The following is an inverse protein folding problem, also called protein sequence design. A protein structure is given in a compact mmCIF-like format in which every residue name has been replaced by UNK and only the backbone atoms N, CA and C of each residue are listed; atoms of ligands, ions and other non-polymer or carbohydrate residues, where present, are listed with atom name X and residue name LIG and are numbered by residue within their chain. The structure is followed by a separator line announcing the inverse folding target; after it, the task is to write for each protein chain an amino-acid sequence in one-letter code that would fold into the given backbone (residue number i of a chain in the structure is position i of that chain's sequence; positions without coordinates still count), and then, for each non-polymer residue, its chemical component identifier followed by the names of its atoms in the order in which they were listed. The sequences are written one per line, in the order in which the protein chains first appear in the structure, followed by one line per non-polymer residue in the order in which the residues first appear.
data_IF_973791906185
#
_entry.id   IF_973791906185
#
_cell.length_a   1.000
_cell.length_b   1.000
_cell.length_c   1.000
_cell.angle_alpha   90.00
_cell.angle_beta   90.00
_cell.angle_gamma   90.00
#
_symmetry.space_group_name_H-M   'P 1'
#
loop_
_entity.id
_entity.type
_entity.pdbx_description
1 polymer ?
#
# COMPACT_ATOMS: atom_id res chain seq x y z
N UNK A 1 -5.18 6.47 -0.35
CA UNK A 1 -3.54 5.97 -0.86
C UNK A 1 -2.74 7.40 -2.03
N UNK A 2 -1.47 6.89 -2.48
CA UNK A 2 -0.91 7.75 -3.30
C UNK A 2 0.04 7.27 -3.70
N UNK A 3 0.32 7.44 -5.64
CA UNK A 3 1.51 7.13 -6.02
C UNK A 3 2.75 8.03 -5.97
N UNK A 4 3.97 7.54 -5.23
CA UNK A 4 5.17 8.63 -5.32
C UNK A 4 6.11 8.04 -5.68
N UNK A 5 6.41 7.03 -5.45
CA UNK A 5 7.24 6.40 -6.90
C UNK A 5 6.71 5.88 -8.28
N UNK A 6 7.44 5.77 -9.31
CA UNK A 6 7.22 5.12 -10.57
C UNK A 6 8.70 4.81 -11.10
N UNK A 7 9.22 3.60 -11.27
CA UNK A 7 10.14 3.08 -11.57
C UNK A 7 10.48 2.20 -12.38
N UNK A 8 11.73 2.64 -13.80
CA UNK A 8 11.93 1.54 -14.59
C UNK A 8 12.79 0.57 -14.10
N UNK A 9 12.76 -0.52 -14.53
CA UNK A 9 13.99 -1.42 -14.52
C UNK A 9 15.60 -1.19 -13.46
N UNK A 10 15.82 0.06 -13.61
CA UNK A 10 17.40 0.69 -12.85
C UNK A 10 17.43 1.84 -12.32
N UNK A 11 16.25 2.77 -12.23
CA UNK A 11 16.12 4.23 -11.84
C UNK A 11 14.54 4.91 -11.28
N UNK A 12 14.51 5.57 -10.56
CA UNK A 12 12.98 6.05 -10.36
C UNK A 12 13.22 7.56 -11.92
N UNK A 13 11.88 7.25 -12.15
CA UNK A 13 11.64 8.14 -13.23
C UNK A 13 11.05 9.33 -12.76
N UNK A 14 11.93 10.52 -13.87
CA UNK A 14 11.29 11.72 -13.36
C UNK A 14 9.57 12.42 -14.23
N UNK A 15 9.14 13.28 -13.90
CA UNK A 15 7.65 13.77 -14.45
C UNK A 15 7.90 13.92 -15.73
N UNK A 16 8.59 13.99 -16.65
CA UNK A 16 8.40 14.52 -18.13
C UNK A 16 8.64 12.95 -18.63
N UNK A 17 9.46 11.97 -18.05
CA UNK A 17 10.06 10.88 -18.25
C UNK A 17 8.57 9.80 -19.48
N UNK A 18 9.13 9.53 -20.57
CA UNK A 18 7.92 9.24 -21.54
C UNK A 18 7.61 7.17 -21.29
N UNK A 19 8.86 7.02 -20.62
CA UNK A 19 8.44 5.24 -19.72
C UNK A 19 7.51 5.52 -18.82
N UNK A 20 7.85 6.49 -17.63
CA UNK A 20 6.83 6.92 -16.60
C UNK A 20 5.39 6.86 -17.27
N UNK A 21 4.71 7.55 -18.39
CA UNK A 21 3.75 8.06 -18.97
C UNK A 21 3.35 6.36 -19.54
N UNK A 22 3.88 6.01 -20.20
CA UNK A 22 3.25 4.53 -20.13
C UNK A 22 3.34 3.73 -19.06
N UNK A 23 4.37 3.93 -18.47
CA UNK A 23 4.03 2.65 -17.03
C UNK A 23 2.52 3.43 -16.18
N UNK A 24 2.28 4.40 -16.23
CA UNK A 24 0.63 4.88 -15.66
C UNK A 24 -0.16 5.16 -16.52
N UNK A 25 -0.40 5.08 -18.09
CA UNK A 25 -1.22 4.63 -19.09
C UNK A 25 -1.41 3.25 -19.09
N UNK A 26 -0.48 2.17 -18.61
CA UNK A 26 -0.76 0.94 -18.49
C UNK A 26 -1.16 0.48 -17.55
N UNK A 27 -1.13 1.00 -16.31
CA UNK A 27 -1.30 0.91 -15.22
C UNK A 27 -2.43 1.22 -14.43
N UNK A 28 -3.15 1.99 -15.25
CA UNK A 28 -4.70 2.99 -15.88
C UNK A 28 -5.50 2.15 -16.57
N UNK A 29 -4.92 1.35 -17.47
CA UNK A 29 -5.90 0.61 -18.78
C UNK A 29 -5.74 -0.65 -18.23
N UNK A 30 -5.26 -1.18 -16.92
CA UNK A 30 -5.40 -2.54 -16.42
C UNK A 30 -5.86 -2.28 -15.19
N UNK A 31 -6.95 -1.60 -14.49
CA UNK A 31 -7.62 -0.73 -13.58
C UNK A 31 -9.02 -0.93 -13.67
N UNK A 32 -9.67 -1.20 -12.74
CA UNK A 32 -11.23 -1.64 -12.55
C UNK A 32 -12.03 0.18 -12.14
N UNK A 33 -11.14 1.16 -11.85
CA UNK A 33 -11.48 2.81 -11.20
C UNK A 33 -12.74 2.77 -12.19
N UNK A 34 -13.80 3.30 -11.97
CA UNK A 34 -14.80 4.02 -12.96
C UNK A 34 -14.70 5.71 -12.56
N UNK A 35 -14.77 6.45 -13.02
CA UNK A 35 -14.68 8.08 -13.12
C UNK A 35 -15.98 8.33 -13.38
N UNK A 36 -16.90 8.17 -12.41
CA UNK A 36 -18.04 8.81 -12.29
C UNK A 36 -18.09 10.68 -12.00
N UNK A 37 -18.41 11.14 -12.76
CA UNK A 37 -18.66 13.12 -12.62
C UNK A 37 -20.16 12.59 -11.76
N UNK A 38 -20.09 13.45 -10.13
CA UNK A 38 -21.30 13.29 -9.53
C UNK A 38 -21.24 14.66 -8.84
N UNK A 39 -21.21 15.65 -9.85
CA UNK A 39 -21.69 17.42 -8.84
C UNK A 39 -20.31 17.52 -7.61
N UNK A 40 -19.48 17.65 -8.46
CA UNK A 40 -18.02 18.14 -7.72
C UNK A 40 -17.67 16.97 -6.57
N UNK A 41 -17.55 16.15 -6.36
CA UNK A 41 -16.98 15.03 -5.51
C UNK A 41 -16.86 14.10 -6.51
N UNK A 42 -15.52 13.57 -6.78
CA UNK A 42 -15.38 12.07 -7.31
C UNK A 42 -15.86 10.92 -6.15
N UNK A 43 -16.27 10.38 -6.40
CA UNK A 43 -16.98 9.47 -5.42
C UNK A 43 -16.68 8.32 -6.30
N UNK A 44 -15.82 7.38 -5.62
CA UNK A 44 -14.58 6.20 -5.90
C UNK A 44 -15.00 5.22 -5.31
N UNK A 45 -15.78 4.32 -5.67
CA UNK A 45 -16.34 2.89 -4.64
C UNK A 45 -15.55 2.19 -5.48
N UNK A 46 -14.07 2.12 -5.09
CA UNK A 46 -13.43 1.47 -5.99
C UNK A 46 -11.55 0.94 -5.06
N UNK A 47 -11.05 0.11 -5.34
CA UNK A 47 -9.65 0.07 -4.31
C UNK A 47 -8.72 0.88 -4.46
N UNK A 48 -8.65 1.89 -3.53
CA UNK A 48 -7.79 2.61 -3.01
C UNK A 48 -6.50 2.55 -3.71
N UNK A 49 -6.25 1.58 -3.81
CA UNK A 49 -4.71 1.34 -4.70
C UNK A 49 -4.83 1.55 -6.81
N UNK A 50 -6.07 1.18 -6.59
CA UNK A 50 -5.92 1.53 -8.11
C UNK A 50 -6.46 2.92 -8.41
N UNK A 51 -7.42 3.59 -7.78
CA UNK A 51 -7.75 4.81 -7.62
C UNK A 51 -6.53 5.66 -7.18
N UNK A 52 -5.47 5.61 -6.91
CA UNK A 52 -3.92 5.88 -6.61
C UNK A 52 -3.55 5.94 -7.94
N UNK A 53 -3.25 5.00 -8.78
CA UNK A 53 -2.46 4.98 -9.98
C UNK A 53 -3.82 5.63 -11.06
N UNK A 54 -4.72 5.83 -10.68
CA UNK A 54 -5.39 6.80 -12.20
C UNK A 54 -5.30 8.15 -11.83
N UNK A 55 -5.26 8.54 -10.46
CA UNK A 55 -4.73 10.19 -9.82
C UNK A 55 -3.81 9.94 -10.23
N UNK A 56 -2.84 9.70 -10.09
CA UNK A 56 -1.17 9.75 -10.34
C UNK A 56 -1.15 10.24 -12.37
N UNK A 57 -2.18 8.92 -12.75
CA UNK A 57 -1.99 9.24 -14.64
C UNK A 57 -2.69 10.71 -14.94
N UNK A 58 -3.77 10.82 -14.28
CA UNK A 58 -4.33 12.14 -14.22
C UNK A 58 -3.81 13.62 -14.09
N UNK A 59 -2.96 13.51 -12.90
CA UNK A 59 -1.95 14.50 -13.06
C UNK A 59 -0.45 14.86 -14.09
N UNK A 60 -0.45 13.56 -14.51
CA UNK A 60 0.40 13.69 -15.76
C UNK A 60 -0.24 13.40 -17.30
N UNK A 61 -1.33 14.10 -17.05
CA UNK A 61 -2.38 14.51 -18.49
C UNK A 61 -3.04 13.02 -18.64
N UNK A 62 -2.96 12.15 -18.40
CA UNK A 62 -3.24 10.93 -18.66
C UNK A 62 -4.89 10.71 -18.25
N UNK A 63 -5.72 10.64 -19.13
CA UNK A 63 -7.23 10.81 -18.59
C UNK A 63 -7.91 9.42 -18.66
N UNK A 64 -8.41 8.90 -18.08
CA UNK A 64 -8.36 7.22 -17.91
C UNK A 64 -9.45 6.79 -19.20
N UNK A 65 -10.95 8.12 -19.07
CA UNK A 65 -12.17 7.99 -20.09
C UNK A 65 -11.06 7.82 -21.67
N UNK A 66 -10.13 8.49 -22.08
CA UNK A 66 -10.15 8.81 -22.83
C UNK A 66 -9.09 8.16 -23.57
N UNK A 67 -8.09 6.84 -22.47
CA UNK A 67 -7.59 5.52 -23.36
C UNK A 67 -8.49 4.21 -23.25
N UNK A 68 -9.51 4.81 -22.39
CA UNK A 68 -10.26 3.34 -22.41
C UNK A 68 -10.82 3.84 -23.88
N UNK A 69 -10.91 4.61 -24.32
CA UNK A 69 -11.91 4.72 -25.47
C UNK A 69 -10.52 4.35 -27.09
N UNK A 70 -9.38 4.90 -27.16
CA UNK A 70 -8.34 4.10 -27.44
C UNK A 70 -8.20 2.72 -27.62
N UNK A 71 -7.83 2.73 -26.25
CA UNK A 71 -7.57 1.06 -25.90
C UNK A 71 -9.03 0.28 -25.68
N UNK A 72 -9.95 -0.35 -26.28
CA UNK A 72 -10.56 -0.78 -25.89
C UNK A 72 -10.98 -2.10 -25.24
N UNK A 73 -11.15 -2.22 -23.89
CA UNK A 73 -11.44 -3.44 -23.32
C UNK A 73 -12.02 -4.81 -23.81
N UNK A 74 -10.95 -5.92 -24.18
CA UNK A 74 -12.16 -6.94 -24.68
C UNK A 74 -11.97 -8.37 -24.06
N UNK A 75 -10.88 -8.14 -22.99
CA UNK A 75 -11.31 -9.20 -21.78
C UNK A 75 -10.42 -9.20 -21.03
N UNK A 76 -10.46 -9.82 -19.38
CA UNK A 76 -9.63 -9.41 -18.41
C UNK A 76 -9.57 -10.66 -17.48
N UNK A 77 -8.76 -11.09 -16.81
CA UNK A 77 -8.54 -12.06 -15.73
C UNK A 77 -8.34 -11.04 -14.63
N UNK A 78 -10.18 -11.07 -13.69
CA UNK A 78 -9.75 -10.19 -12.27
C UNK A 78 -8.47 -10.48 -11.18
N UNK A 79 -8.05 -9.49 -10.02
CA UNK A 79 -7.24 -9.66 -9.44
C UNK A 79 -7.64 -10.80 -8.26
N UNK A 80 -6.92 -11.93 -8.49
CA UNK A 80 -6.75 -12.88 -7.22
C UNK A 80 -5.64 -13.06 -6.23
N UNK A 81 -6.22 -13.12 -4.94
CA UNK A 81 -5.22 -13.24 -4.23
C UNK A 81 -4.35 -14.52 -4.03
N UNK A 82 -4.62 -15.07 -4.75
CA UNK A 82 -3.13 -16.58 -4.62
C UNK A 82 -2.59 -16.11 -5.94
N UNK A 83 -2.82 -15.79 -6.53
CA UNK A 83 -1.99 -15.34 -7.90
C UNK A 83 -1.27 -14.36 -7.78
N UNK A 84 -2.15 -13.19 -6.85
CA UNK A 84 -1.90 -11.61 -6.82
C UNK A 84 -1.18 -11.27 -7.77
N UNK A 85 -2.29 -11.25 -8.79
CA UNK A 85 -1.84 -10.73 -10.49
C UNK A 85 -3.24 -10.09 -10.74
N UNK A 86 -3.56 -9.35 -11.85
CA UNK A 86 -4.79 -8.75 -12.57
C UNK A 86 -4.23 -8.61 -13.65
N UNK A 87 -4.84 -8.92 -15.34
CA UNK A 87 -5.02 -9.05 -16.30
C UNK A 87 -6.03 -8.51 -17.18
N UNK A 88 -5.60 -7.67 -18.12
CA UNK A 88 -6.87 -6.86 -19.40
C UNK A 88 -6.46 -7.58 -20.82
N UNK A 89 -7.32 -7.44 -21.86
CA UNK A 89 -6.58 -7.69 -22.97
C UNK A 89 -7.22 -6.31 -23.73
N UNK A 90 -6.96 -5.61 -24.59
CA UNK A 90 -7.17 -4.02 -24.96
C UNK A 90 -7.17 -4.78 -26.45
N UNK A 91 -8.12 -3.68 -27.37
CA UNK A 91 -7.44 -3.37 -28.78
C UNK A 91 -6.72 -2.84 -28.94
N UNK A 92 -5.61 -2.33 -29.77
CA UNK A 92 -4.69 -1.51 -29.90
C UNK A 92 -4.54 -1.41 -31.95
N UNK A 93 -5.28 -1.31 -32.77
CA UNK A 93 -5.76 -0.17 -33.48
C UNK A 93 -5.35 -1.63 -34.26
N UNK A 94 -4.85 -2.67 -34.96
CA UNK A 94 -4.70 -4.08 -35.48
C UNK A 94 -4.62 -5.34 -34.94
N UNK A 95 -4.16 -4.53 -33.47
CA UNK A 95 -3.02 -5.76 -32.75
C UNK A 95 -3.78 -5.87 -30.90
N UNK A 96 -3.54 -6.72 -30.68
CA UNK A 96 -3.98 -6.28 -29.31
C UNK A 96 -2.66 -6.36 -28.24
N UNK A 97 -3.28 -5.48 -26.75
CA UNK A 97 -2.31 -5.72 -25.98
C UNK A 97 -2.41 -5.86 -24.74
N UNK A 98 -2.27 -7.15 -24.03
CA UNK A 98 -2.14 -7.94 -23.30
C UNK A 98 -1.43 -6.60 -22.09
N UNK A 99 -2.34 -6.33 -20.59
CA UNK A 99 -1.40 -5.69 -19.82
C UNK A 99 -1.50 -6.67 -18.07
N UNK A 100 -0.68 -6.96 -17.35
CA UNK A 100 -0.95 -7.43 -16.40
C UNK A 100 -0.16 -6.79 -15.39
N UNK A 101 -0.80 -6.71 -14.13
CA UNK A 101 -0.20 -5.71 -12.92
C UNK A 101 -0.28 -6.88 -11.72
N UNK A 102 0.37 -6.73 -10.63
CA UNK A 102 0.57 -7.38 -9.74
C UNK A 102 1.69 -7.36 -8.90
N UNK A 103 1.93 -8.65 -8.14
CA UNK A 103 3.03 -8.52 -7.29
C UNK A 103 4.50 -8.54 -8.47
N UNK A 104 5.52 -7.71 -7.40
CA UNK A 104 6.89 -7.71 -8.44
C UNK A 104 7.16 -8.87 -8.72
N UNK A 105 7.26 -9.59 -7.62
CA UNK A 105 8.24 -11.25 -7.59
C UNK A 105 7.33 -12.72 -8.46
N UNK A 106 6.18 -12.08 -8.22
CA UNK A 106 5.73 -13.20 -9.31
C UNK A 106 5.26 -13.14 -10.52
N UNK A 107 5.33 -11.58 -10.81
CA UNK A 107 5.24 -11.15 -12.15
C UNK A 107 6.49 -11.20 -13.40
N UNK A 108 7.86 -10.70 -12.08
CA UNK A 108 9.07 -11.32 -13.04
C UNK A 108 9.33 -12.83 -13.20
N UNK A 109 8.79 -13.28 -12.62
CA UNK A 109 8.80 -15.07 -13.09
C UNK A 109 7.59 -15.48 -14.74
N UNK A 110 7.27 -14.40 -14.71
CA UNK A 110 6.66 -14.12 -16.21
C UNK A 110 6.73 -13.52 -17.02
N UNK A 111 7.80 -12.75 -16.66
CA UNK A 111 8.32 -12.19 -17.79
C UNK A 111 9.82 -12.50 -18.51
N UNK A 112 9.79 -12.85 -19.99
CA UNK A 112 10.93 -13.25 -20.66
C UNK A 112 11.42 -11.78 -21.51
N UNK A 113 11.18 -11.32 -20.91
CA UNK A 113 11.51 -9.50 -21.76
C UNK A 113 11.67 -8.20 -20.63
N UNK A 114 12.04 -6.95 -20.83
CA UNK A 114 11.78 -5.64 -20.20
C UNK A 114 12.15 -4.60 -21.10
N UNK A 115 11.61 -3.73 -20.44
CA UNK A 115 11.23 -2.49 -21.61
C UNK A 115 12.61 -1.68 -20.91
N UNK A 116 13.11 -0.57 -21.77
CA UNK A 116 14.20 0.16 -20.73
C UNK A 116 14.03 0.72 -22.59
N UNK A 117 14.16 2.34 -21.98
CA UNK A 117 14.16 3.78 -22.90
C UNK A 117 13.93 3.12 -24.03
N UNK A 118 12.63 2.61 -24.35
CA UNK A 118 11.90 2.46 -25.58
C UNK A 118 12.60 1.28 -26.44
N UNK A 119 13.36 0.42 -25.93
CA UNK A 119 13.76 -1.00 -26.09
C UNK A 119 13.39 -2.33 -25.42
N UNK A 120 12.84 -3.51 -26.01
CA UNK A 120 12.67 -4.37 -25.47
C UNK A 120 13.84 -5.15 -25.43
N UNK A 121 14.50 -5.81 -24.62
CA UNK A 121 15.11 -6.85 -24.20
C UNK A 121 15.09 -8.17 -23.41
N UNK A 122 15.83 -9.07 -23.81
CA UNK A 122 15.46 -10.23 -22.97
C UNK A 122 16.00 -10.17 -21.60
N UNK A 123 14.91 -10.86 -21.01
CA UNK A 123 15.15 -10.75 -19.10
C UNK A 123 16.32 -11.88 -19.14
N UNK A 124 17.40 -11.00 -18.05
CA UNK A 124 19.02 -12.23 -18.02
C UNK A 124 18.40 -12.14 -16.67
N UNK A 125 19.29 -13.07 -15.92
CA UNK A 125 19.40 -13.21 -14.14
C UNK A 125 19.61 -11.78 -13.57
N UNK A 126 20.56 -11.26 -13.85
CA UNK A 126 21.46 -9.62 -13.87
C UNK A 126 20.43 -8.96 -13.42
N UNK A 127 19.72 -8.51 -14.81
CA UNK A 127 18.53 -7.75 -14.72
C UNK A 127 17.30 -7.76 -14.03
N UNK A 128 16.71 -9.35 -13.83
CA UNK A 128 15.71 -9.48 -12.99
C UNK A 128 16.25 -9.73 -11.28
N UNK A 129 17.26 -9.35 -10.67
CA UNK A 129 17.92 -9.54 -9.65
C UNK A 129 18.03 -7.84 -9.51
N UNK A 130 18.56 -7.16 -10.56
CA UNK A 130 18.60 -5.56 -10.31
C UNK A 130 17.03 -4.97 -10.28
N UNK A 131 15.68 -5.41 -10.84
CA UNK A 131 14.47 -4.72 -10.33
C UNK A 131 14.38 -5.50 -9.23
N UNK A 132 14.58 -6.59 -8.46
CA UNK A 132 14.22 -7.07 -7.25
C UNK A 132 14.62 -6.39 -6.37
N UNK A 133 16.11 -5.91 -6.27
CA UNK A 133 16.60 -4.87 -5.18
C UNK A 133 15.78 -3.61 -5.34
N UNK A 134 15.63 -3.36 -6.49
CA UNK A 134 14.73 -2.10 -7.12
C UNK A 134 13.46 -1.73 -6.03
N UNK A 135 12.14 -3.69 -6.26
CA UNK A 135 11.38 -3.61 -5.60
C UNK A 135 11.73 -3.51 -3.68
N UNK A 136 12.94 -3.91 -3.56
CA UNK A 136 12.93 -4.25 -1.66
C UNK A 136 13.51 -2.82 -1.16
N UNK A 137 14.15 -2.04 -2.30
CA UNK A 137 14.68 -0.73 -2.11
C UNK A 137 13.28 0.48 -1.72
N UNK A 138 12.31 0.32 -2.70
CA UNK A 138 10.85 0.53 -2.59
C UNK A 138 10.07 0.15 -1.22
N UNK A 139 10.05 -1.26 -1.31
CA UNK A 139 9.29 -2.03 0.04
C UNK A 139 9.70 -1.32 1.85
N UNK A 140 11.41 -0.92 1.34
CA UNK A 140 12.03 -0.42 2.53
C UNK A 140 11.71 0.96 2.79
N UNK A 141 11.02 1.73 2.12
CA UNK A 141 10.56 3.05 1.87
C UNK A 141 8.93 2.97 2.51
N UNK A 142 8.49 1.62 2.74
CA UNK A 142 7.23 1.71 3.60
C UNK A 142 6.20 1.22 2.33
N UNK A 143 6.65 1.51 0.95
CA UNK A 143 5.73 1.53 -0.03
C UNK A 143 4.95 0.47 -0.43
N UNK A 144 4.22 0.15 -0.84
CA UNK A 144 3.12 -0.68 -1.33
C UNK A 144 3.61 -0.78 -3.07
N UNK A 145 4.30 -1.87 -3.31
CA UNK A 145 4.71 -2.03 -4.89
C UNK A 145 4.53 -2.93 -5.59
N UNK A 146 3.51 -2.32 -6.99
CA UNK A 146 2.87 -3.24 -7.95
C UNK A 146 4.08 -3.16 -9.28
N UNK A 147 4.23 -3.90 -9.75
CA UNK A 147 4.79 -4.53 -11.35
C UNK A 147 3.77 -4.41 -12.25
N UNK A 148 3.97 -3.63 -13.49
CA UNK A 148 3.35 -3.40 -14.74
C UNK A 148 4.21 -4.39 -15.69
N UNK A 149 3.50 -4.87 -16.21
CA UNK A 149 4.30 -5.35 -17.88
C UNK A 149 3.35 -5.51 -18.97
N UNK A 150 3.32 -6.02 -19.99
CA UNK A 150 2.36 -5.87 -21.20
C UNK A 150 3.03 -7.16 -22.03
N UNK A 151 1.90 -7.70 -23.08
CA UNK A 151 2.42 -8.10 -24.48
C UNK A 151 1.62 -7.97 -25.59
N UNK A 152 2.25 -7.47 -27.06
CA UNK A 152 1.44 -7.50 -27.86
C UNK A 152 1.21 -8.73 -28.69
N UNK A 153 0.15 -8.91 -29.03
CA UNK A 153 -0.37 -9.86 -29.96
C UNK A 153 -1.14 -9.58 -31.07
N UNK A 154 -0.73 -10.25 -32.56
CA UNK A 154 -1.27 -9.73 -33.76
C UNK A 154 -2.51 -10.79 -33.61
N UNK A 155 -3.56 -11.20 -32.93
CA UNK A 155 -3.93 -12.09 -32.74
C UNK A 155 -5.13 -12.38 -31.61
N UNK A 156 -6.38 -11.88 -31.50
CA UNK A 156 -7.13 -11.77 -30.32
C UNK A 156 -6.65 -13.22 -29.68
N UNK A 157 -6.27 -12.95 -28.16
CA UNK A 157 -6.64 -14.47 -27.52
C UNK A 157 -8.37 -15.58 -27.49
N UNK A 158 -8.15 -16.21 -28.04
CA UNK A 158 -9.20 -17.22 -27.90
C UNK A 158 -9.66 -17.77 -26.47
N UNK A 159 -8.79 -17.76 -26.01
CA UNK A 159 -9.18 -17.57 -23.79
C UNK A 159 -8.40 -17.41 -23.03
N UNK A 160 -8.88 -16.00 -22.27
CA UNK A 160 -8.33 -15.21 -21.52
C UNK A 160 -8.04 -16.14 -20.56
N UNK A 161 -7.14 -17.42 -20.10
CA UNK A 161 -6.94 -17.31 -19.14
C UNK A 161 -5.19 -17.75 -18.38
N UNK A 162 -5.14 -17.25 -17.55
CA UNK A 162 -3.48 -17.22 -16.91
C UNK A 162 -2.45 -17.87 -17.87
N UNK A 163 -2.60 -19.14 -17.98
CA UNK A 163 -1.98 -20.51 -18.57
C UNK A 163 -1.47 -19.41 -20.34
N UNK A 164 -2.70 -18.91 -21.06
CA UNK A 164 -2.17 -18.24 -21.98
C UNK A 164 -1.50 -16.98 -22.32
N UNK A 165 -2.08 -15.93 -21.26
CA UNK A 165 -1.98 -14.65 -21.52
C UNK A 165 -0.61 -14.00 -20.87
N UNK A 166 -0.19 -14.72 -19.49
CA UNK A 166 0.85 -14.84 -18.55
C UNK A 166 1.88 -15.18 -18.60
N UNK A 167 2.37 -15.16 -19.58
CA UNK A 167 3.82 -15.64 -20.08
C UNK A 167 4.28 -15.26 -20.89
N UNK A 168 5.68 -14.77 -21.23
CA UNK A 168 6.76 -14.03 -21.96
C UNK A 168 5.99 -12.90 -22.07
N UNK A 169 6.08 -11.82 -21.37
CA UNK A 169 5.73 -10.90 -20.83
C UNK A 169 6.54 -10.07 -20.69
N UNK A 170 6.50 -8.61 -21.59
CA UNK A 170 7.49 -7.61 -21.41
C UNK A 170 7.46 -6.76 -19.80
N UNK A 171 8.46 -7.27 -18.93
CA UNK A 171 8.38 -6.06 -17.72
C UNK A 171 8.49 -4.63 -18.45
N UNK A 172 7.58 -3.57 -17.51
CA UNK A 172 7.87 -2.50 -17.68
C UNK A 172 8.23 -1.55 -16.79
N UNK A 173 7.71 -1.82 -15.67
CA UNK A 173 8.16 -1.00 -14.19
C UNK A 173 7.66 -1.46 -13.18
N UNK A 174 7.76 -0.79 -12.07
CA UNK A 174 7.26 -0.47 -10.74
C UNK A 174 6.71 0.84 -10.72
N UNK A 175 5.28 0.79 -9.53
CA UNK A 175 4.69 1.62 -9.29
C UNK A 175 5.03 1.59 -7.49
N UNK A 176 5.62 2.46 -6.94
CA UNK A 176 5.08 2.54 -5.55
C UNK A 176 4.10 3.64 -4.84
N UNK A 177 3.68 2.94 -4.17
CA UNK A 177 1.83 3.23 -3.44
C UNK A 177 2.59 3.56 -2.07
N UNK A 178 1.79 4.63 -1.41
CA UNK A 178 1.75 4.87 -0.23
C UNK A 178 0.73 5.16 0.08
N UNK A 179 0.23 4.31 2.00
CA UNK A 179 -1.09 5.29 2.49
C UNK A 179 -0.86 6.25 3.34
N UNK A 180 -0.83 7.29 3.17
CA UNK A 180 -0.09 8.76 3.82
C UNK A 180 -1.23 8.55 5.14
N UNK A 181 -0.55 9.09 6.50
CA UNK A 181 -1.09 9.47 7.15
C UNK A 181 -2.16 11.03 7.33
N UNK A 182 -3.03 10.77 7.54
CA UNK A 182 -4.26 12.04 7.35
C UNK A 182 -3.47 13.27 8.09
N UNK A 183 -3.87 14.23 7.57
CA UNK A 183 -3.24 15.40 7.83
C UNK A 183 -3.77 16.31 8.87
N UNK A 184 -4.97 15.63 9.46
CA UNK A 184 -5.45 15.96 10.70
C UNK A 184 -5.23 15.29 11.65
N UNK A 185 -4.73 13.58 11.60
CA UNK A 185 -3.76 13.22 12.60
C UNK A 185 -2.65 13.72 13.10
N UNK A 186 -1.82 14.15 11.81
CA UNK A 186 -0.69 15.14 12.96
C UNK A 186 -0.68 15.97 13.49
N UNK A 187 -2.00 17.13 13.23
CA UNK A 187 -2.71 18.13 13.75
C UNK A 187 -2.87 17.59 15.80
N UNK A 188 -3.66 16.60 14.95
CA UNK A 188 -3.90 15.67 16.55
C UNK A 188 -2.65 15.21 17.80
N UNK A 189 -1.90 14.64 16.72
CA UNK A 189 -0.32 14.66 17.94
C UNK A 189 0.03 15.40 18.37
N UNK A 190 0.04 16.55 17.38
CA UNK A 190 0.77 17.91 17.93
C UNK A 190 -0.26 18.55 19.31
N UNK A 191 -1.40 18.64 19.14
CA UNK A 191 -2.28 18.78 20.25
C UNK A 191 -1.90 18.11 21.13
N UNK A 192 -1.95 17.00 21.40
CA UNK A 192 -1.52 15.86 22.34
C UNK A 192 -0.54 16.06 22.97
N UNK A 193 0.93 16.41 22.27
CA UNK A 193 1.98 16.62 22.93
C UNK A 193 1.99 18.34 23.58
N UNK A 194 1.03 18.95 23.01
CA UNK A 194 1.04 20.73 24.14
C UNK A 194 0.45 20.34 25.13
N UNK A 195 -0.56 19.20 25.03
CA UNK A 195 -1.49 18.93 26.73
C UNK A 195 -0.70 17.90 26.76
N UNK A 196 0.64 17.87 26.94
CA UNK A 196 1.34 16.88 27.95
C UNK A 196 1.07 15.15 27.66
N UNK A 197 0.19 14.89 26.86
CA UNK A 197 -0.57 13.60 26.35
C UNK A 197 0.90 12.99 25.58
N UNK A 198 1.77 11.67 25.88
CA UNK A 198 2.58 11.11 24.74
C UNK A 198 2.25 10.29 23.69
N UNK A 199 1.55 10.78 22.36
CA UNK A 199 1.08 9.77 21.46
C UNK A 199 2.08 8.39 21.06
N UNK A 200 1.53 7.38 21.47
CA UNK A 200 2.41 5.76 20.78
C UNK A 200 1.51 5.30 19.67
N UNK A 201 2.15 4.87 19.08
CA UNK A 201 1.51 3.96 17.58
C UNK A 201 1.98 2.45 17.81
N UNK A 202 0.84 2.00 17.57
CA UNK A 202 0.47 0.36 18.01
C UNK A 202 0.02 0.19 16.63
N UNK A 203 0.62 -0.95 15.58
CA UNK A 203 -0.21 -1.26 14.27
C UNK A 203 0.46 -2.19 13.82
N UNK A 204 -0.20 -3.51 12.91
CA UNK A 204 -0.36 -4.75 12.42
C UNK A 204 1.06 -4.27 11.30
N UNK A 205 1.06 -3.37 10.93
CA UNK A 205 2.06 -2.53 9.47
C UNK A 205 3.62 -3.08 10.12
N UNK A 206 4.48 -3.42 8.83
CA UNK A 206 5.41 -3.88 9.06
C UNK A 206 6.20 -2.55 9.85
N UNK A 207 7.60 -2.87 10.49
CA UNK A 207 8.42 -2.39 11.44
C UNK A 207 8.93 -0.69 10.79
N UNK A 208 9.06 -0.94 9.63
CA UNK A 208 10.05 0.29 8.66
C UNK A 208 8.28 0.95 8.08
N UNK A 209 7.49 0.26 8.06
CA UNK A 209 6.26 1.56 7.43
C UNK A 209 5.60 2.17 8.80
N UNK A 210 5.84 1.51 10.10
CA UNK A 210 5.30 1.99 11.07
C UNK A 210 6.48 3.47 11.31
N UNK A 211 7.64 3.07 11.37
CA UNK A 211 8.93 4.03 12.07
C UNK A 211 8.09 5.58 10.86
N UNK A 212 8.17 5.21 9.30
CA UNK A 212 8.13 5.86 8.39
C UNK A 212 6.81 7.06 8.99
N UNK A 213 5.82 6.68 9.12
CA UNK A 213 4.28 7.03 9.14
C UNK A 213 4.78 7.91 10.95
N UNK A 214 5.46 7.17 11.61
CA UNK A 214 5.56 7.90 12.91
C UNK A 214 6.14 8.85 13.46
N UNK A 215 7.43 8.97 12.21
CA UNK A 215 7.95 10.28 12.08
C UNK A 215 7.63 11.11 11.23
N UNK A 216 6.64 10.61 10.55
CA UNK A 216 5.87 11.87 9.46
C UNK A 216 4.58 12.73 10.73
N UNK A 217 4.40 11.64 11.33
CA UNK A 217 3.18 12.43 12.64
C UNK A 217 4.07 13.29 13.31
N UNK A 218 5.13 12.92 13.30
CA UNK A 218 5.58 13.99 14.81
C UNK A 218 5.56 12.45 16.40
N UNK A 219 5.31 11.73 16.33
CA UNK A 219 5.20 10.77 17.50
C UNK A 219 6.45 10.14 17.50
N UNK A 220 7.85 9.94 17.03
CA UNK A 220 9.02 9.73 16.90
C UNK A 220 10.13 10.58 16.19
N UNK A 221 10.98 10.62 16.80
CA UNK A 221 12.06 11.01 16.37
C UNK A 221 12.77 10.24 15.20
N UNK A 222 13.72 10.31 14.40
CA UNK A 222 14.14 9.52 13.80
C UNK A 222 15.01 8.33 14.05
N UNK A 223 15.69 8.71 15.16
CA UNK A 223 16.59 8.02 16.14
C UNK A 223 15.54 7.31 17.22
N UNK A 224 14.79 7.13 16.96
CA UNK A 224 13.63 6.79 18.51
C UNK A 224 13.70 5.04 18.39
N UNK A 225 13.27 3.92 19.16
CA UNK A 225 13.02 2.72 19.05
C UNK A 225 11.62 2.44 18.77
N UNK A 226 11.52 1.84 17.93
CA UNK A 226 10.74 0.73 17.55
C UNK A 226 10.70 -0.36 17.70
N UNK A 227 9.52 -1.24 18.51
CA UNK A 227 9.92 -2.71 18.81
C UNK A 227 8.58 -3.52 18.10
N UNK A 228 9.26 -5.12 17.69
CA UNK A 228 8.12 -5.59 16.97
C UNK A 228 6.87 -6.52 18.04
N UNK A 229 5.92 -7.17 17.55
CA UNK A 229 5.55 -8.35 18.23
C UNK A 229 6.31 -9.23 18.40
N UNK A 230 6.77 -9.52 17.65
CA UNK A 230 8.22 -11.21 18.01
C UNK A 230 8.87 -10.60 18.63
N UNK A 231 9.32 -9.48 18.93
CA UNK A 231 10.32 -8.96 20.04
C UNK A 231 9.57 -9.16 21.31
N UNK A 232 8.36 -8.64 21.50
CA UNK A 232 7.64 -8.44 23.11
C UNK A 232 7.22 -10.09 23.03
N UNK A 233 6.86 -10.68 22.14
CA UNK A 233 6.36 -12.18 22.55
C UNK A 233 7.59 -12.83 23.72
N UNK A 234 8.83 -12.40 23.33
CA UNK A 234 10.16 -12.91 23.98
C UNK A 234 9.62 -12.17 25.45
N UNK A 235 9.37 -10.98 25.83
CA UNK A 235 9.65 -10.31 27.05
C UNK A 235 8.09 -10.79 27.75
N UNK A 236 8.35 -11.55 29.13
CA UNK A 236 7.10 -11.43 29.95
C UNK A 236 6.84 -10.10 30.66
N UNK A 237 5.54 -9.82 31.39
CA UNK A 237 5.09 -8.35 31.21
C UNK A 237 5.75 -7.49 32.11
N UNK A 238 6.65 -8.10 33.52
CA UNK A 238 7.38 -7.48 34.35
C UNK A 238 8.92 -7.07 33.31
N UNK A 239 9.13 -7.63 32.52
CA UNK A 239 10.23 -6.48 31.11
C UNK A 239 10.03 -6.12 30.27
N UNK A 240 8.91 -6.14 30.04
CA UNK A 240 7.74 -5.01 29.08
C UNK A 240 7.53 -4.05 29.87
N UNK A 241 7.62 -4.03 31.23
CA UNK A 241 6.61 -1.99 31.91
C UNK A 241 8.41 -1.43 31.90
N UNK A 242 9.41 -2.66 32.14
CA UNK A 242 10.70 -1.96 32.41
C UNK A 242 11.08 -1.40 31.22
N UNK A 243 10.71 -1.72 29.52
CA UNK A 243 11.56 -0.98 28.40
C UNK A 243 10.50 0.18 28.13
N UNK A 244 8.98 -0.09 28.75
CA UNK A 244 7.70 0.04 27.52
C UNK A 244 8.09 1.59 27.24
N UNK A 245 8.91 2.76 28.27
CA UNK A 245 8.85 4.06 28.21
C UNK A 245 10.06 4.37 26.79
N UNK A 246 10.83 3.63 26.41
CA UNK A 246 11.85 3.73 25.80
C UNK A 246 11.37 3.33 24.06
N UNK A 247 10.36 3.16 23.90
CA UNK A 247 9.62 3.12 22.69
C UNK A 247 8.26 3.83 22.42
N UNK A 248 8.05 4.40 21.30
CA UNK A 248 6.26 5.28 20.63
C UNK A 248 6.51 4.68 19.68
N UNK A 249 6.44 2.98 19.34
CA UNK A 249 6.07 2.14 18.04
C UNK A 249 6.04 1.06 18.13
N UNK A 250 5.10 0.59 18.30
CA UNK A 250 4.91 -0.98 18.46
C UNK A 250 4.20 -1.60 17.12
N UNK A 251 5.14 -2.43 16.63
CA UNK A 251 4.71 -2.69 14.77
C UNK A 251 4.53 -4.48 14.57
N UNK A 252 3.79 -4.99 13.57
CA UNK A 252 3.84 -6.14 13.96
C UNK A 252 2.70 -7.09 15.04
N UNK A 253 1.91 -6.55 15.96
CA UNK A 253 1.44 -6.55 16.89
C UNK A 253 0.07 -7.38 16.43
N UNK A 254 0.04 -8.11 17.62
CA UNK A 254 -1.46 -9.07 17.76
C UNK A 254 -2.12 -8.46 18.19
N UNK A 255 -3.52 -8.72 18.40
CA UNK A 255 -4.51 -8.13 19.50
C UNK A 255 -4.16 -8.55 20.98
N UNK A 256 -3.58 -9.11 21.25
CA UNK A 256 -2.85 -9.63 22.82
C UNK A 256 -2.16 -8.91 23.17
N UNK A 257 -0.92 -8.71 22.03
CA UNK A 257 -0.16 -7.52 22.26
C UNK A 257 -0.34 -6.23 22.71
N UNK A 258 -1.66 -5.35 21.89
CA UNK A 258 -2.36 -4.56 22.27
C UNK A 258 -2.76 -4.32 23.82
N UNK A 259 -3.34 -5.26 24.52
CA UNK A 259 -3.76 -5.34 26.11
C UNK A 259 -2.76 -5.47 26.58
N UNK A 260 -1.28 -5.92 26.42
CA UNK A 260 0.19 -6.18 26.85
C UNK A 260 0.56 -4.67 26.86
N UNK A 261 0.69 -3.96 26.24
CA UNK A 261 1.03 -2.42 26.02
C UNK A 261 0.33 -1.96 26.62
N UNK A 262 -1.05 -1.67 26.93
CA UNK A 262 -1.67 -0.52 27.36
C UNK A 262 -1.78 -1.09 28.81
N UNK A 263 -1.64 -2.34 29.47
CA UNK A 263 -1.40 -2.93 30.73
C UNK A 263 -0.07 -2.84 31.59
N UNK A 264 1.25 -2.64 30.56
CA UNK A 264 2.27 -2.20 30.88
C UNK A 264 2.25 -0.72 31.38
N UNK A 265 1.84 0.32 30.47
CA UNK A 265 1.68 1.87 30.47
C UNK A 265 0.86 1.78 31.94
N UNK A 266 -0.29 1.16 32.06
CA UNK A 266 -0.90 1.70 33.35
C UNK A 266 -0.13 1.15 34.53
N UNK A 267 0.86 0.00 34.50
CA UNK A 267 1.28 -0.76 35.49
C UNK A 267 2.37 0.51 36.40
N UNK A 268 2.80 1.39 35.00
CA UNK A 268 3.78 2.18 35.14
C UNK A 268 3.04 4.20 35.76
N UNK A 269 1.80 3.52 35.88
CA UNK A 269 1.42 4.97 36.93
C UNK A 269 0.34 5.56 35.89
N UNK A 270 0.35 5.30 34.39
CA UNK A 270 -0.06 6.52 32.92
C UNK A 270 -1.41 5.68 33.50
N UNK A 271 -2.53 6.71 33.07
CA UNK A 271 -3.50 6.83 32.27
C UNK A 271 -3.40 6.65 30.70
N UNK A 272 -4.18 5.43 30.26
CA UNK A 272 -3.81 5.45 29.18
C UNK A 272 -5.07 5.30 28.27
N UNK A 273 -5.84 6.27 27.20
CA UNK A 273 -6.56 6.12 26.01
C UNK A 273 -5.95 5.50 24.87
N UNK A 274 -6.98 4.33 24.71
CA UNK A 274 -7.13 3.59 23.39
C UNK A 274 -7.97 3.67 22.65
N UNK A 275 -7.42 4.48 21.30
CA UNK A 275 -8.09 4.56 19.79
C UNK A 275 -8.21 3.09 19.16
N UNK A 276 -9.06 2.81 18.47
CA UNK A 276 -9.35 1.66 17.82
C UNK A 276 -10.49 1.69 16.54
N UNK A 277 -10.37 1.04 15.01
CA UNK A 277 -11.29 0.63 14.51
C UNK A 277 -12.01 -0.33 14.42
N UNK A 278 -11.03 -1.21 14.51
CA UNK A 278 -11.49 -2.99 14.17
C UNK A 278 -11.52 -3.85 14.77
N UNK A 279 -12.47 -5.09 14.93
CA UNK A 279 -12.41 -6.34 15.72
C UNK A 279 -11.24 -6.43 17.12
N UNK A 280 -10.21 -6.24 16.52
CA UNK A 280 -9.09 -6.66 17.08
C UNK A 280 -8.16 -5.74 17.90
N UNK A 281 -9.39 -4.38 18.08
CA UNK A 281 -8.86 -3.43 18.96
C UNK A 281 -10.01 -3.34 20.18
N UNK A 282 -10.78 -4.19 20.05
CA UNK A 282 -12.02 -3.99 21.01
C UNK A 282 -11.77 -4.70 22.41
N UNK A 283 -10.38 -5.69 22.72
CA UNK A 283 -9.93 -6.37 24.31
C UNK A 283 -8.71 -5.36 24.18
N UNK A 284 -8.07 -4.20 24.23
CA UNK A 284 -7.26 -3.19 24.20
C UNK A 284 -8.01 -2.26 24.18
N UNK A 285 -9.02 -1.76 23.90
CA UNK A 285 -10.21 -0.34 23.96
C UNK A 285 -10.87 -0.82 25.51
N UNK A 286 -11.37 -2.30 26.14
CA UNK A 286 -12.07 -2.20 27.27
C UNK A 286 -10.92 -2.46 28.41
N UNK A 287 -9.79 -2.71 28.14
CA UNK A 287 -8.36 -2.78 28.70
C UNK A 287 -7.81 -1.24 29.14
N UNK A 288 -8.15 -0.27 28.68
CA UNK A 288 -7.93 1.16 28.81
C UNK A 288 -8.32 1.95 29.81
N UNK A 289 -7.92 3.10 30.47
CA UNK A 289 -8.60 3.89 31.46
C UNK A 289 -9.85 4.49 30.09
N UNK A 290 -9.67 4.94 28.96
CA UNK A 290 -10.40 5.61 28.25
C UNK A 290 -10.51 4.57 27.12
N UNK A 291 -11.77 3.93 26.47
CA UNK A 291 -11.33 2.97 25.23
C UNK A 291 -11.95 4.15 24.17
N UNK A 292 -11.38 5.00 23.18
CA UNK A 292 -12.33 5.24 21.98
C UNK A 292 -12.41 4.72 20.85
N UNK A 293 -13.68 4.48 20.14
CA UNK A 293 -14.02 4.10 18.89
C UNK A 293 -14.23 5.33 17.89
N UNK A 294 -13.81 4.65 16.35
CA UNK A 294 -14.02 5.76 15.43
C UNK A 294 -15.33 5.49 15.00
N UNK A 295 -16.34 6.49 14.75
CA UNK A 295 -17.47 6.73 14.71
C UNK A 295 -17.71 6.84 13.31
N UNK A 296 -17.15 6.68 12.48
CA UNK A 296 -17.61 6.72 11.07
C UNK A 296 -16.63 5.55 10.23
N UNK A 297 -15.25 5.02 10.92
CA UNK A 297 -14.83 3.62 10.38
C UNK A 297 -14.85 2.43 11.02
N UNK A 298 -15.19 2.86 12.52
CA UNK A 298 -15.14 1.95 13.50
C UNK A 298 -16.02 1.17 13.13
N UNK A 299 -15.51 -0.71 13.47
CA UNK A 299 -17.10 -1.67 13.63
C UNK A 299 -17.77 -1.52 15.01
N UNK A 300 -18.40 -2.06 14.92
CA UNK A 300 -19.83 -2.09 15.89
C UNK A 300 -19.17 -3.15 17.11
N UNK A 301 -18.56 -3.94 16.61
CA UNK A 301 -17.59 -4.38 17.87
C UNK A 301 -16.43 -3.78 18.65
N UNK A 302 -16.03 -2.33 18.06
CA UNK A 302 -14.93 -1.57 18.24
C UNK A 302 -15.82 -0.47 19.15
N UNK A 303 -16.94 -0.18 18.57
CA UNK A 303 -17.97 0.58 19.50
C UNK A 303 -18.67 0.26 20.47
N UNK A 304 -18.53 -1.15 20.66
CA UNK A 304 -19.59 -1.53 21.67
C UNK A 304 -18.42 -1.88 23.01
N UNK A 305 -17.19 -1.99 22.71
CA UNK A 305 -16.14 -2.22 23.43
C UNK A 305 -15.58 -0.56 24.02
N UNK A 306 -15.90 0.14 23.08
CA UNK A 306 -15.22 2.04 24.13
C UNK A 306 -16.21 2.24 24.92
N UNK A 307 -15.62 3.21 25.64
CA UNK A 307 -16.18 4.28 26.29
C UNK A 307 -16.97 5.14 25.78
N UNK A 308 -16.63 5.96 24.56
CA UNK A 308 -16.47 7.01 23.84
C UNK A 308 -16.55 6.63 22.42
N UNK A 309 -16.87 7.12 21.28
CA UNK A 309 -17.42 6.73 20.01
C UNK A 309 -16.78 8.30 18.97
N UNK A 310 -15.76 8.61 18.85
CA UNK A 310 -15.54 9.91 17.92
C UNK A 310 -15.87 10.00 16.52
#
# INVERSE_FOLDING_TARGET
MKVVEVCSTNEVLGSEDIQKKLILTYGSLCNDTILQHIDSEVDLQVDPTETAIVMSAFNHKIVKTAIDKEFQRVGEIPFDSKRKLMSTVHEDSSDYLIITKGAPDILLDKCAYYYDKGKISAMTKEKSRTITLQNEKMANKALRVLGISFKKSNKKPMVVESSNIENDLVFLGLIGIIDPPREEAKEAVQICKQAGIRPVMITGDHVITAKAIAVKLGIMEPNDKAITGQELSKLDQDDLCDIIDDYSVFARVSPEHKVRIVKAFQQKGNVVAMTGDGVNDAPALKAADIGCAMGITGTDVAKGAADMVC
#
